data_IF_088936333802
#
_entry.id   IF_088936333802
#
_cell.length_a   1.000
_cell.length_b   1.000
_cell.length_c   1.000
_cell.angle_alpha   90.00
_cell.angle_beta   90.00
_cell.angle_gamma   90.00
#
_symmetry.space_group_name_H-M   'P 1'
#
loop_
_entity.id
_entity.type
_entity.pdbx_description
1 polymer ?
#
# COMPACT_ATOMS: atom_id res chain seq x y z
N UNK A 1 -14.05 31.51 -0.34
CA UNK A 1 -13.63 29.86 -0.07
C UNK A 1 -14.68 29.42 0.39
N UNK A 2 -14.72 28.00 -0.87
CA UNK A 2 -15.81 27.13 -0.98
C UNK A 2 -15.65 26.45 -0.02
N UNK A 3 -17.14 26.19 1.03
CA UNK A 3 -17.39 25.75 2.29
C UNK A 3 -17.94 24.62 2.05
N UNK A 4 -17.99 24.12 0.81
CA UNK A 4 -18.29 22.59 0.24
C UNK A 4 -17.60 21.55 0.05
N UNK A 5 -15.84 21.83 0.60
CA UNK A 5 -14.57 21.12 0.34
C UNK A 5 -14.90 20.34 1.90
N UNK A 6 -15.64 20.50 2.79
CA UNK A 6 -15.53 20.30 4.36
C UNK A 6 -16.78 19.20 4.73
N UNK A 7 -17.09 18.09 3.67
CA UNK A 7 -17.90 16.92 4.49
C UNK A 7 -17.50 16.56 5.27
N UNK A 8 -17.93 15.85 6.38
CA UNK A 8 -17.90 15.65 8.07
C UNK A 8 -16.17 14.65 7.36
N UNK A 9 -15.24 14.59 8.14
CA UNK A 9 -14.28 13.97 8.33
C UNK A 9 -14.66 12.13 8.50
N UNK A 10 -14.05 11.17 8.09
CA UNK A 10 -14.70 10.02 7.95
C UNK A 10 -13.55 9.67 9.21
N UNK A 11 -14.44 9.49 10.83
CA UNK A 11 -13.50 9.11 11.37
C UNK A 11 -12.33 8.38 12.15
N UNK A 12 -10.90 8.26 11.97
CA UNK A 12 -10.19 7.78 12.37
C UNK A 12 -10.44 6.63 14.06
N UNK A 13 -10.76 5.31 13.94
CA UNK A 13 -11.25 4.55 15.19
C UNK A 13 -9.73 4.04 15.97
N UNK A 14 -9.38 5.00 16.54
CA UNK A 14 -8.48 4.49 17.92
C UNK A 14 -9.75 2.87 18.98
N UNK A 15 -8.54 1.89 18.75
CA UNK A 15 -8.84 0.44 19.34
C UNK A 15 -8.08 0.14 20.39
N UNK A 16 -8.12 -0.76 21.36
CA UNK A 16 -7.32 -0.94 22.20
C UNK A 16 -6.13 -1.92 21.50
N UNK A 17 -4.94 -1.35 22.48
CA UNK A 17 -3.79 -1.83 21.96
C UNK A 17 -3.04 -1.12 20.29
N UNK A 18 -4.09 -0.56 19.86
CA UNK A 18 -3.91 0.23 18.80
C UNK A 18 -4.37 2.39 18.64
N UNK A 19 -3.79 2.93 19.54
CA UNK A 19 -3.68 4.03 19.87
C UNK A 19 -3.86 4.84 18.65
N UNK A 20 -4.80 5.99 18.43
CA UNK A 20 -4.21 7.50 17.29
C UNK A 20 -3.02 7.71 17.90
N UNK A 21 -2.04 7.84 16.67
CA UNK A 21 -1.05 8.61 16.85
C UNK A 21 -1.34 10.02 16.81
N UNK A 22 -0.73 10.80 17.85
CA UNK A 22 -0.41 12.28 18.06
C UNK A 22 -0.57 13.00 16.98
N UNK A 23 -1.54 14.12 16.66
CA UNK A 23 -1.78 14.69 15.79
C UNK A 23 -1.84 14.43 14.71
N UNK A 24 -2.59 13.51 14.27
CA UNK A 24 -3.20 12.58 13.50
C UNK A 24 -4.17 12.89 12.95
N UNK A 25 -4.65 13.35 12.02
CA UNK A 25 -6.16 13.88 11.33
C UNK A 25 -6.56 13.33 9.88
N UNK A 26 -7.72 12.95 10.04
CA UNK A 26 -8.20 12.48 8.66
C UNK A 26 -8.87 13.29 7.89
N UNK A 27 -8.88 13.30 6.49
CA UNK A 27 -9.15 14.38 5.54
C UNK A 27 -9.75 13.30 4.15
N UNK A 28 -10.43 14.20 3.41
CA UNK A 28 -11.18 13.65 2.23
C UNK A 28 -10.91 13.97 1.16
N UNK A 29 -9.97 13.12 0.23
CA UNK A 29 -9.56 13.78 -0.65
C UNK A 29 -10.85 13.40 -2.17
N UNK A 30 -10.71 14.18 -3.05
CA UNK A 30 -12.06 13.83 -4.17
C UNK A 30 -10.74 13.04 -5.47
N UNK A 31 -10.98 12.30 -5.50
CA UNK A 31 -10.78 11.85 -6.87
C UNK A 31 -10.69 12.02 -8.11
N UNK A 32 -10.16 11.97 -9.44
CA UNK A 32 -10.09 12.57 -10.66
C UNK A 32 -11.70 12.23 -10.99
N UNK A 33 -12.01 11.14 -10.85
CA UNK A 33 -13.56 10.47 -10.96
C UNK A 33 -15.00 11.18 -10.36
N UNK A 34 -14.49 12.18 -9.42
CA UNK A 34 -15.35 12.17 -8.39
C UNK A 34 -15.36 11.41 -6.60
N UNK A 35 -14.96 10.54 -6.71
CA UNK A 35 -15.09 9.21 -5.84
C UNK A 35 -14.39 9.89 -4.63
N UNK A 36 -14.99 9.50 -3.31
CA UNK A 36 -14.33 10.21 -2.07
C UNK A 36 -13.13 9.06 -1.87
N UNK A 37 -12.37 9.66 -0.90
CA UNK A 37 -10.87 8.48 -0.70
C UNK A 37 -10.80 9.51 0.90
N UNK A 38 -10.11 8.41 1.87
CA UNK A 38 -10.03 9.07 3.22
C UNK A 38 -8.29 8.86 3.09
N UNK A 39 -8.02 10.19 3.47
CA UNK A 39 -6.83 10.26 4.02
C UNK A 39 -6.44 10.47 5.43
N UNK A 40 -5.38 10.46 5.78
CA UNK A 40 -4.65 10.73 7.21
C UNK A 40 -2.97 11.74 7.03
N UNK A 41 -3.28 13.19 7.83
CA UNK A 41 -1.47 12.97 8.00
C UNK A 41 -1.32 13.60 9.19
N UNK A 42 -0.27 13.81 10.14
CA UNK A 42 -0.31 14.23 10.95
C UNK A 42 1.53 15.30 10.90
N UNK A 43 1.73 16.00 11.60
CA UNK A 43 2.80 16.98 11.23
C UNK A 43 3.23 17.47 13.02
N UNK A 44 4.24 16.69 12.99
CA UNK A 44 4.83 17.36 14.61
C UNK A 44 5.51 18.24 14.62
N UNK A 45 6.15 18.81 15.50
CA UNK A 45 6.54 20.00 15.83
C UNK A 45 7.96 20.33 15.40
N UNK A 46 8.34 20.72 14.16
CA UNK A 46 9.90 20.98 13.35
C UNK A 46 10.19 19.74 12.96
N UNK A 47 9.26 19.42 11.80
CA UNK A 47 9.27 17.86 11.25
C UNK A 47 10.84 18.03 9.88
N UNK A 48 11.47 17.00 9.84
CA UNK A 48 12.67 16.52 8.96
C UNK A 48 11.97 16.44 7.45
N UNK A 49 10.84 16.68 7.51
CA UNK A 49 10.27 16.18 6.16
C UNK A 49 9.23 15.28 6.34
N UNK A 50 8.65 15.09 4.90
CA UNK A 50 7.33 14.34 5.28
C UNK A 50 7.42 13.00 4.41
N UNK A 51 6.98 11.81 5.45
CA UNK A 51 6.79 10.47 5.25
C UNK A 51 5.44 10.45 4.14
N UNK A 52 5.33 9.72 2.89
CA UNK A 52 4.31 9.94 2.08
C UNK A 52 4.24 8.40 1.90
N UNK A 53 3.64 7.73 2.78
CA UNK A 53 2.73 6.24 3.32
C UNK A 53 1.81 5.75 2.67
N UNK A 54 2.07 4.45 1.42
CA UNK A 54 1.19 3.79 0.78
C UNK A 54 1.54 2.69 0.77
N UNK A 55 0.21 2.29 1.48
CA UNK A 55 -0.24 0.75 2.32
C UNK A 55 -0.49 -0.07 1.33
N UNK A 56 -0.63 -1.21 1.44
CA UNK A 56 -0.86 -2.52 0.63
C UNK A 56 -2.21 -2.60 0.80
N UNK A 57 -2.86 -3.35 -0.83
CA UNK A 57 -4.07 -3.76 -1.32
C UNK A 57 -4.66 -4.64 -0.02
N UNK A 58 -5.66 -4.36 0.77
CA UNK A 58 -6.85 -4.86 1.57
C UNK A 58 -6.50 -4.01 3.22
N UNK A 59 -5.52 -3.36 3.08
CA UNK A 59 -4.74 -1.91 4.18
C UNK A 59 -5.99 -1.01 4.18
N UNK A 60 -6.02 -0.66 5.70
CA UNK A 60 -6.59 0.49 6.27
C UNK A 60 -6.00 1.77 7.19
N UNK A 61 -6.32 2.89 6.90
CA UNK A 61 -5.34 3.18 8.13
C UNK A 61 -4.95 3.51 9.19
N UNK A 62 -6.36 2.66 10.15
CA UNK A 62 -5.88 2.43 11.95
C UNK A 62 -4.89 1.06 11.39
N UNK A 63 -4.95 0.35 10.49
CA UNK A 63 -3.76 -0.71 10.78
C UNK A 63 -2.08 -0.30 10.68
N UNK A 64 -2.03 0.88 10.24
CA UNK A 64 -0.46 1.26 10.26
C UNK A 64 -0.66 2.40 11.29
N UNK A 65 -1.49 2.57 12.04
CA UNK A 65 -1.03 3.54 13.61
C UNK A 65 0.11 3.45 14.15
N UNK A 66 0.55 2.75 14.37
CA UNK A 66 1.93 1.75 15.12
C UNK A 66 2.94 2.20 13.66
N UNK A 67 3.17 2.07 12.98
CA UNK A 67 4.01 2.56 11.66
C UNK A 67 3.77 3.80 12.16
N UNK A 68 2.88 4.71 11.33
CA UNK A 68 2.81 6.31 11.49
C UNK A 68 3.03 7.05 12.59
N UNK A 69 3.15 6.18 13.85
CA UNK A 69 3.62 6.59 15.23
C UNK A 69 5.11 6.56 15.71
N UNK A 70 5.60 5.04 14.74
CA UNK A 70 7.12 5.35 14.52
C UNK A 70 7.64 6.37 13.79
N UNK A 71 7.35 6.90 12.83
CA UNK A 71 7.72 8.21 12.00
C UNK A 71 8.10 9.32 12.65
N UNK A 72 6.62 9.41 13.38
CA UNK A 72 6.71 10.56 13.89
C UNK A 72 7.43 10.69 15.12
N UNK A 73 7.64 9.59 15.67
CA UNK A 73 8.79 9.50 16.82
C UNK A 73 10.36 9.66 16.06
N UNK A 74 10.55 9.21 15.18
CA UNK A 74 11.53 9.67 13.92
C UNK A 74 11.80 11.14 13.91
N UNK A 75 10.85 11.77 14.14
CA UNK A 75 10.59 13.81 13.47
C UNK A 75 9.67 13.67 12.08
N UNK A 76 9.43 12.71 11.84
CA UNK A 76 8.94 13.27 10.23
C UNK A 76 6.93 13.38 10.45
N UNK A 77 6.74 14.17 9.50
CA UNK A 77 5.36 14.31 9.11
C UNK A 77 4.83 12.82 8.70
N UNK A 78 3.75 12.76 8.86
CA UNK A 78 3.51 11.13 8.27
C UNK A 78 1.84 11.47 7.31
N UNK A 79 2.05 11.33 5.52
CA UNK A 79 0.50 11.50 5.30
C UNK A 79 0.27 10.26 4.70
N UNK A 80 -0.84 9.56 4.57
CA UNK A 80 -1.43 8.27 3.99
C UNK A 80 -2.89 8.40 3.19
N UNK A 81 -3.14 7.19 2.55
CA UNK A 81 -4.79 7.39 2.33
C UNK A 81 -5.16 5.93 1.98
N UNK A 82 -6.47 5.42 2.41
CA UNK A 82 -7.24 4.65 2.21
C UNK A 82 -7.21 4.82 0.34
N UNK A 83 -7.14 3.52 -0.48
CA UNK A 83 -7.11 3.01 -1.95
C UNK A 83 -8.94 3.32 -1.75
N UNK A 84 -9.00 3.13 -3.71
CA UNK A 84 -10.51 3.39 -3.78
C UNK A 84 -11.38 1.75 -3.64
N UNK A 85 -12.81 1.90 -2.60
CA UNK A 85 -13.11 0.83 -2.24
C UNK A 85 -12.55 0.49 -1.42
N UNK A 86 -11.45 0.22 -0.56
CA UNK A 86 -11.02 0.04 0.85
C UNK A 86 -11.16 1.10 1.92
N UNK A 87 -10.73 0.46 2.82
CA UNK A 87 -10.81 0.85 4.53
C UNK A 87 -11.46 2.32 4.40
N UNK A 88 -11.68 3.60 4.38
CA UNK A 88 -12.94 4.08 4.81
C UNK A 88 -13.27 4.77 3.51
N UNK A 89 -12.62 4.77 2.57
CA UNK A 89 -12.17 5.35 1.07
C UNK A 89 -13.95 4.54 0.78
N UNK A 90 -14.85 5.76 -0.63
CA UNK A 90 -15.93 5.07 -1.24
C UNK A 90 -15.72 3.65 -2.17
N UNK A 91 -16.94 2.76 -1.69
CA UNK A 91 -16.40 1.50 -1.98
C UNK A 91 -17.03 1.53 -3.67
N UNK A 92 -16.26 0.60 -4.44
CA UNK A 92 -16.52 0.65 -5.76
C UNK A 92 -17.61 -0.20 -6.60
N UNK A 93 -17.97 -0.97 -5.38
CA UNK A 93 -19.46 -1.97 -5.84
C UNK A 93 -20.04 -2.32 -4.32
N UNK A 94 -21.57 -2.07 -4.34
CA UNK A 94 -22.36 -2.54 -3.27
C UNK A 94 -21.91 -3.36 -2.06
N UNK A 95 -22.01 -4.49 -3.14
CA UNK A 95 -20.42 -5.48 -2.33
C UNK A 95 -19.23 -5.23 -2.05
N UNK A 96 -19.48 -4.32 -0.62
CA UNK A 96 -18.75 -3.82 0.20
C UNK A 96 -17.00 -3.97 0.22
N UNK A 97 -16.99 -5.66 -0.01
CA UNK A 97 -16.27 -6.70 0.29
C UNK A 97 -15.34 -6.78 -0.80
N UNK A 98 -15.93 -6.30 -1.61
CA UNK A 98 -15.31 -6.59 -3.52
C UNK A 98 -14.46 -5.41 -3.23
N UNK A 99 -13.39 -4.91 -3.99
CA UNK A 99 -12.90 -4.69 -4.86
C UNK A 99 -12.60 -4.51 -5.88
N UNK A 100 -12.26 -3.45 -7.23
CA UNK A 100 -12.05 -3.33 -8.33
C UNK A 100 -11.29 -2.42 -8.85
N UNK A 101 -10.75 -2.94 -9.62
CA UNK A 101 -10.08 -1.74 -11.14
C UNK A 101 -10.53 -2.05 -12.50
N UNK A 102 -10.50 -1.27 -12.75
CA UNK A 102 -11.25 -1.42 -14.70
C UNK A 102 -9.22 -1.26 -15.23
N UNK A 103 -9.08 -0.61 -14.96
CA UNK A 103 -7.20 0.36 -15.26
C UNK A 103 -6.30 0.42 -13.79
N UNK A 104 -5.27 -0.13 -13.93
CA UNK A 104 -4.30 0.42 -12.64
C UNK A 104 -4.15 1.61 -12.47
N UNK A 105 -3.76 2.20 -13.44
CA UNK A 105 -3.84 3.76 -13.38
C UNK A 105 -5.28 4.69 -12.92
N UNK A 106 -6.29 4.05 -12.72
CA UNK A 106 -7.03 4.63 -11.26
C UNK A 106 -6.53 4.47 -9.89
N UNK A 107 -5.61 3.73 -9.49
CA UNK A 107 -4.58 4.06 -8.86
C UNK A 107 -3.61 5.40 -8.65
N UNK A 108 -3.55 5.72 -10.15
CA UNK A 108 -2.06 6.36 -10.32
C UNK A 108 -3.06 8.03 -10.01
N UNK A 109 -4.06 7.87 -10.69
CA UNK A 109 -5.18 9.26 -10.60
C UNK A 109 -5.39 9.31 -8.93
N UNK A 110 -5.54 8.51 -8.52
CA UNK A 110 -6.11 8.52 -6.73
C UNK A 110 -4.75 9.37 -6.21
N UNK A 111 -3.46 8.33 -6.37
CA UNK A 111 -2.67 8.79 -5.43
C UNK A 111 -1.66 10.41 -6.30
N UNK A 112 -2.38 10.67 -7.14
CA UNK A 112 -1.94 12.08 -7.99
C UNK A 112 -2.71 13.16 -7.10
N UNK A 113 -4.22 12.85 -7.06
CA UNK A 113 -5.10 13.29 -6.34
C UNK A 113 -5.31 13.87 -4.78
N UNK A 114 -4.32 12.02 -4.10
CA UNK A 114 -4.09 12.79 -2.80
C UNK A 114 -2.19 14.27 -2.74
N UNK A 115 -1.62 13.52 -3.57
CA UNK A 115 -0.40 14.33 -3.40
C UNK A 115 -1.19 15.66 -3.71
N UNK A 116 -1.68 16.21 -4.42
CA UNK A 116 -2.00 17.61 -5.02
C UNK A 116 -3.09 18.31 -4.19
N UNK A 117 -3.77 17.66 -3.36
CA UNK A 117 -5.13 18.02 -2.54
C UNK A 117 -4.54 18.20 -1.02
N UNK A 118 -3.62 17.37 -0.56
CA UNK A 118 -3.27 17.23 0.83
C UNK A 118 -1.46 17.45 1.02
N UNK A 119 -0.84 16.43 0.16
CA UNK A 119 0.48 16.07 0.59
C UNK A 119 1.04 17.62 0.46
N UNK A 120 1.23 18.06 -1.41
CA UNK A 120 1.86 19.55 -1.46
C UNK A 120 1.53 20.79 -0.88
N UNK A 121 0.25 20.93 -0.59
CA UNK A 121 -0.03 22.10 0.20
C UNK A 121 -0.10 22.11 1.70
N UNK A 122 0.17 20.76 2.13
CA UNK A 122 -0.26 21.00 3.74
C UNK A 122 1.18 20.26 4.58
N UNK A 123 1.64 19.50 3.90
CA UNK A 123 2.94 18.93 4.61
C UNK A 123 4.11 19.22 4.36
N UNK A 124 4.91 19.66 5.00
CA UNK A 124 6.39 20.37 4.84
C UNK A 124 7.03 18.70 4.03
N UNK A 125 8.29 19.74 3.06
CA UNK A 125 9.11 19.06 2.22
C UNK A 125 10.57 19.39 3.04
N UNK A 126 11.40 18.11 2.57
CA UNK A 126 11.28 17.12 1.44
C UNK A 126 10.43 16.26 2.21
N UNK A 127 9.70 15.46 0.78
CA UNK A 127 8.79 14.41 0.43
C UNK A 127 9.51 12.91 0.68
N UNK A 128 9.29 12.14 1.39
CA UNK A 128 10.01 10.71 1.45
C UNK A 128 8.91 9.53 1.12
N UNK A 129 8.98 9.03 -0.24
CA UNK A 129 7.98 7.96 -0.46
C UNK A 129 8.57 6.48 -0.08
N UNK A 130 7.03 5.91 0.63
CA UNK A 130 7.07 4.38 1.73
C UNK A 130 5.70 3.38 1.11
N UNK A 131 6.13 3.03 0.68
CA UNK A 131 5.26 2.16 0.04
C UNK A 131 5.28 0.31 0.53
N UNK A 132 4.51 0.00 0.50
CA UNK A 132 4.26 -1.77 0.66
C UNK A 132 3.70 -2.27 0.16
N UNK A 133 4.05 -3.31 -0.92
CA UNK A 133 3.20 -4.62 -1.73
C UNK A 133 2.52 -3.56 -2.92
N UNK A 134 1.30 -3.35 -2.78
CA UNK A 134 0.50 -2.87 -4.00
C UNK A 134 1.12 -1.28 -4.01
N UNK A 135 1.00 -0.39 -3.08
CA UNK A 135 1.76 0.78 -3.03
C UNK A 135 3.17 1.14 -3.62
N UNK A 136 3.82 0.09 -3.03
CA UNK A 136 5.06 0.38 -3.81
C UNK A 136 4.84 -0.15 -5.21
N UNK A 137 4.18 -0.88 -6.14
CA UNK A 137 3.82 -0.63 -7.25
C UNK A 137 3.24 0.85 -8.22
N UNK A 138 2.49 1.01 -7.34
CA UNK A 138 1.67 2.81 -7.46
C UNK A 138 3.18 3.62 -7.30
N UNK A 139 3.80 3.58 -6.09
CA UNK A 139 4.94 4.33 -5.94
C UNK A 139 6.01 4.63 -7.19
N UNK A 140 6.38 3.08 -7.76
CA UNK A 140 7.20 2.90 -8.86
C UNK A 140 7.13 3.69 -10.04
N UNK A 141 5.35 3.22 -10.18
CA UNK A 141 4.61 3.87 -11.42
C UNK A 141 4.75 5.73 -11.66
N UNK A 142 4.57 6.01 -10.28
CA UNK A 142 4.57 7.94 -10.09
C UNK A 142 6.35 8.26 -9.94
N UNK A 143 7.04 7.86 -9.85
CA UNK A 143 8.23 7.78 -9.55
C UNK A 143 9.10 7.67 -11.39
N UNK A 144 8.00 7.19 -12.24
CA UNK A 144 8.70 7.31 -13.58
C UNK A 144 8.45 8.54 -13.91
N UNK A 145 7.40 9.27 -13.07
CA UNK A 145 6.67 10.34 -13.96
C UNK A 145 6.62 11.64 -13.39
N UNK A 146 6.99 11.41 -11.52
CA UNK A 146 6.48 12.68 -11.26
C UNK A 146 7.49 13.02 -9.93
N UNK A 147 8.01 14.11 -9.86
CA UNK A 147 9.28 14.72 -9.16
C UNK A 147 9.24 14.78 -7.68
N UNK A 148 8.21 14.35 -7.00
CA UNK A 148 7.80 14.69 -5.94
C UNK A 148 8.44 14.54 -5.23
N UNK A 149 9.80 13.19 -5.13
CA UNK A 149 10.18 12.73 -3.94
C UNK A 149 11.44 12.83 -3.68
N UNK A 150 12.51 13.38 -2.86
CA UNK A 150 13.14 13.02 -2.17
C UNK A 150 14.14 11.81 -2.90
N UNK A 151 13.65 10.75 -2.36
CA UNK A 151 13.95 9.53 -1.75
C UNK A 151 12.70 8.48 -1.80
N UNK A 152 12.64 6.94 -2.39
CA UNK A 152 11.71 6.47 -2.04
C UNK A 152 12.13 4.64 -1.42
N UNK A 153 11.44 4.51 -0.63
CA UNK A 153 11.81 3.12 0.03
C UNK A 153 10.32 1.88 -0.04
N UNK A 154 10.96 1.01 -0.37
CA UNK A 154 10.02 0.24 -0.54
C UNK A 154 9.59 -1.08 0.05
N UNK A 155 9.08 -1.50 0.60
CA UNK A 155 8.77 -2.62 1.34
C UNK A 155 7.84 -3.95 1.10
N UNK A 156 8.64 -4.83 0.52
CA UNK A 156 8.44 -5.98 -0.26
C UNK A 156 7.28 -5.76 -1.12
N UNK A 157 7.59 -5.04 -2.43
CA UNK A 157 6.63 -4.26 -3.54
C UNK A 157 6.03 -5.33 -4.47
N UNK A 158 4.92 -5.06 -4.91
CA UNK A 158 4.31 -5.86 -5.72
C UNK A 158 5.17 -5.58 -7.43
N UNK A 159 5.81 -6.64 -7.35
CA UNK A 159 6.65 -6.75 -8.55
C UNK A 159 6.34 -7.89 -9.21
N UNK A 160 5.68 -9.12 -8.50
CA UNK A 160 5.01 -9.85 -8.99
C UNK A 160 4.23 -11.07 -8.17
N UNK A 161 3.62 -11.71 -8.72
CA UNK A 161 2.33 -12.11 -7.81
C UNK A 161 2.64 -14.17 -7.56
N UNK A 162 2.61 -14.10 -6.41
CA UNK A 162 2.91 -15.60 -5.84
C UNK A 162 1.16 -16.32 -6.21
N UNK A 163 0.89 -17.40 -7.29
CA UNK A 163 -0.47 -17.37 -7.36
C UNK A 163 -0.42 -18.87 -6.65
N UNK A 164 0.21 -19.86 -6.11
CA UNK A 164 0.51 -20.90 -5.41
C UNK A 164 0.50 -21.80 -6.65
N UNK A 165 -0.47 -22.75 -6.89
CA UNK A 165 -0.20 -24.41 -7.39
C UNK A 165 -1.04 -24.09 -8.41
N UNK A 166 -1.59 -22.53 -8.77
CA UNK A 166 -2.15 -22.41 -10.12
C UNK A 166 -1.59 -22.04 -11.11
N UNK A 167 -1.32 -22.43 -12.62
CA UNK A 167 -0.64 -22.12 -13.98
C UNK A 167 -0.83 -20.64 -14.38
N UNK A 168 0.63 -19.96 -14.27
CA UNK A 168 -0.02 -18.76 -14.17
C UNK A 168 -0.88 -18.15 -15.81
N UNK A 169 -0.32 -19.30 -17.05
CA UNK A 169 -0.84 -18.93 -18.06
C UNK A 169 -2.36 -19.05 -18.05
N UNK A 170 -3.29 -19.72 -17.17
CA UNK A 170 -4.55 -20.49 -17.11
C UNK A 170 -5.23 -19.11 -16.05
N UNK A 171 -4.29 -18.67 -14.92
CA UNK A 171 -4.53 -17.30 -14.22
C UNK A 171 -5.22 -16.22 -15.24
N UNK A 172 -3.87 -15.98 -16.14
CA UNK A 172 -3.84 -14.56 -16.98
C UNK A 172 -4.88 -15.13 -18.08
N UNK A 173 -5.12 -16.09 -18.60
CA UNK A 173 -6.16 -16.29 -19.31
C UNK A 173 -7.59 -15.93 -18.94
N UNK A 174 -8.46 -16.19 -17.47
CA UNK A 174 -9.22 -16.02 -16.71
C UNK A 174 -9.36 -14.55 -16.57
N UNK A 175 -8.34 -13.51 -16.29
CA UNK A 175 -8.27 -12.63 -15.68
C UNK A 175 -8.26 -11.67 -16.87
N UNK A 176 -8.47 -11.99 -17.66
CA UNK A 176 -8.56 -11.40 -19.19
C UNK A 176 -9.89 -11.81 -19.85
N UNK A 177 -10.42 -12.90 -19.68
CA UNK A 177 -11.74 -13.08 -20.23
C UNK A 177 -12.76 -12.97 -19.21
N UNK A 178 -12.99 -13.32 -18.26
CA UNK A 178 -13.86 -12.94 -16.79
C UNK A 178 -14.26 -11.46 -16.89
N UNK A 179 -13.55 -10.55 -17.00
CA UNK A 179 -14.50 -9.01 -16.95
C UNK A 179 -14.85 -8.80 -18.34
N UNK A 180 -14.26 -9.45 -19.07
CA UNK A 180 -14.94 -9.00 -20.49
C UNK A 180 -16.58 -9.36 -20.90
N UNK A 181 -17.03 -10.10 -20.15
CA UNK A 181 -18.21 -10.91 -20.14
C UNK A 181 -19.10 -10.75 -18.57
N UNK A 182 -18.65 -9.64 -18.06
CA UNK A 182 -19.09 -8.79 -16.95
C UNK A 182 -18.98 -9.86 -15.87
N UNK A 183 -17.98 -10.89 -15.54
CA UNK A 183 -17.57 -11.96 -14.60
C UNK A 183 -16.55 -11.25 -13.97
N UNK A 184 -15.75 -9.62 -13.70
CA UNK A 184 -14.87 -9.55 -13.36
C UNK A 184 -14.60 -9.07 -11.85
N UNK A 185 -16.19 -8.84 -11.71
CA UNK A 185 -16.14 -8.78 -9.93
C UNK A 185 -15.98 -9.92 -9.19
N UNK A 186 -16.04 -11.17 -9.58
CA UNK A 186 -16.07 -12.21 -8.70
C UNK A 186 -14.86 -12.55 -8.19
N UNK A 187 -14.55 -13.06 -7.38
CA UNK A 187 -13.34 -13.56 -6.37
C UNK A 187 -12.43 -14.77 -6.76
N UNK A 188 -11.11 -14.54 -7.07
CA UNK A 188 -10.58 -15.76 -7.32
C UNK A 188 -10.77 -16.57 -5.99
N UNK A 189 -10.56 -17.89 -6.89
CA UNK A 189 -10.96 -19.46 -6.45
C UNK A 189 -9.88 -19.37 -5.06
N UNK A 190 -10.68 -20.28 -4.08
CA UNK A 190 -9.52 -20.47 -3.04
C UNK A 190 -9.35 -18.76 -1.69
N UNK A 191 -10.13 -17.61 -2.82
CA UNK A 191 -10.03 -16.48 -1.55
C UNK A 191 -11.43 -16.56 -0.45
N UNK A 192 -11.11 -15.89 0.06
CA UNK A 192 -12.01 -15.63 1.26
C UNK A 192 -12.99 -14.00 0.64
N UNK A 193 -14.59 -14.33 0.60
CA UNK A 193 -15.24 -13.30 0.59
C UNK A 193 -15.62 -12.47 1.25
N UNK A 194 -15.09 -12.34 2.14
CA UNK A 194 -15.30 -11.41 3.67
C UNK A 194 -13.87 -10.88 4.07
N UNK A 195 -13.66 -9.67 4.33
CA UNK A 195 -12.55 -9.41 5.02
C UNK A 195 -12.19 -10.25 6.40
N UNK A 196 -10.33 -10.44 6.12
CA UNK A 196 -9.65 -11.36 6.88
C UNK A 196 -10.58 -11.71 7.96
N UNK A 197 -11.19 -12.27 7.86
CA UNK A 197 -12.18 -12.89 9.55
C UNK A 197 -11.35 -13.93 10.20
N UNK A 198 -11.19 -13.96 11.81
CA UNK A 198 -9.55 -14.04 12.62
C UNK A 198 -9.24 -15.26 11.83
N UNK A 199 -8.57 -15.12 10.77
CA UNK A 199 -7.58 -16.13 10.55
C UNK A 199 -6.73 -16.64 11.23
N UNK A 200 -6.56 -18.13 11.64
CA UNK A 200 -5.83 -18.26 12.69
C UNK A 200 -4.05 -17.74 12.35
N UNK A 201 -3.51 -17.59 13.28
CA UNK A 201 -1.84 -17.12 13.05
C UNK A 201 -0.85 -18.43 13.04
N UNK A 202 -1.46 -19.32 13.17
CA UNK A 202 -0.37 -20.63 12.44
C UNK A 202 -0.83 -20.94 11.17
N UNK A 203 0.28 -20.97 10.58
CA UNK A 203 0.27 -20.98 8.88
C UNK A 203 -0.10 -19.70 8.07
N UNK A 204 -0.24 -17.90 8.59
CA UNK A 204 -0.23 -16.88 8.19
C UNK A 204 1.23 -17.22 7.74
N UNK A 205 1.23 -16.03 6.59
CA UNK A 205 2.41 -16.03 5.56
C UNK A 205 2.99 -14.05 5.39
N UNK A 206 1.91 -13.42 6.08
CA UNK A 206 2.18 -12.10 6.41
C UNK A 206 2.95 -11.90 7.25
N UNK A 207 3.27 -11.94 8.64
CA UNK A 207 3.91 -11.51 9.50
C UNK A 207 4.27 -12.86 10.77
N UNK A 208 5.38 -12.56 10.95
CA UNK A 208 5.92 -13.89 12.19
C UNK A 208 5.38 -13.22 13.98
N UNK A 209 4.97 -11.65 13.86
CA UNK A 209 4.20 -11.21 15.04
C UNK A 209 3.00 -11.69 15.18
N UNK A 210 2.52 -12.06 16.53
CA UNK A 210 1.31 -13.05 16.54
C UNK A 210 0.38 -11.66 16.92
N UNK A 211 1.11 -10.58 18.35
CA UNK A 211 0.01 -9.28 18.39
C UNK A 211 -0.18 -8.30 17.17
N UNK A 212 0.67 -8.18 16.65
CA UNK A 212 0.74 -7.46 15.65
C UNK A 212 -0.61 -7.85 14.46
N UNK A 213 -0.14 -9.21 14.33
CA UNK A 213 -1.51 -10.19 13.32
C UNK A 213 -2.99 -10.04 14.00
N UNK A 214 -2.59 -9.93 15.20
CA UNK A 214 -4.00 -10.04 16.01
C UNK A 214 -5.07 -8.90 15.79
N UNK A 215 -3.75 -7.66 16.38
CA UNK A 215 -4.52 -6.58 16.40
C UNK A 215 -4.87 -5.98 15.11
N UNK A 216 -4.46 -6.67 13.83
CA UNK A 216 -4.91 -6.31 12.62
C UNK A 216 -6.55 -6.56 12.42
N UNK A 217 -6.56 -8.53 12.88
CA UNK A 217 -7.60 -8.65 12.94
C UNK A 217 -8.77 -8.49 13.56
N UNK A 218 -8.17 -8.03 14.85
CA UNK A 218 -9.18 -7.20 15.95
C UNK A 218 -10.04 -6.27 15.81
N UNK A 219 -9.33 -5.55 14.94
CA UNK A 219 -9.81 -3.95 14.38
C UNK A 219 -10.69 -4.39 12.88
N UNK A 220 -10.61 -5.49 12.09
CA UNK A 220 -11.63 -5.76 11.38
C UNK A 220 -12.91 -6.74 11.92
N UNK A 221 -12.48 -7.05 13.62
CA UNK A 221 -13.80 -7.90 14.24
C UNK A 221 -14.50 -6.41 14.65
N UNK A 222 -14.19 -5.11 14.95
CA UNK A 222 -14.53 -4.21 15.75
C UNK A 222 -15.39 -3.25 14.33
N UNK A 223 -14.74 -3.26 13.59
CA UNK A 223 -15.06 -2.14 12.28
C UNK A 223 -14.76 -2.97 10.78
N UNK A 224 -15.30 -3.99 10.93
CA UNK A 224 -15.78 -4.88 9.73
C UNK A 224 -15.85 -4.08 8.24
N UNK A 225 -16.11 -2.58 8.45
CA UNK A 225 -16.09 -1.87 7.44
C UNK A 225 -14.87 -0.93 6.28
N UNK A 226 -13.96 -1.57 7.83
CA UNK A 226 -12.53 -1.29 6.72
C UNK A 226 -11.95 -2.14 6.36
N UNK A 227 -12.45 -2.91 6.11
CA UNK A 227 -11.93 -4.70 5.60
C UNK A 227 -12.14 -4.89 3.95
N UNK A 228 -12.12 -5.59 3.08
CA UNK A 228 -11.95 -5.95 1.85
C UNK A 228 -11.62 -7.60 1.65
N UNK A 229 -12.65 -8.37 0.90
CA UNK A 229 -12.20 -9.68 0.92
C UNK A 229 -10.74 -10.32 -0.35
N UNK A 230 -10.87 -11.00 -0.77
CA UNK A 230 -10.06 -11.50 -1.53
C UNK A 230 -9.88 -10.60 -2.95
N UNK A 231 -8.86 -10.76 -3.53
CA UNK A 231 -8.59 -9.87 -5.09
C UNK A 231 -10.07 -10.46 -5.83
N UNK A 232 -10.54 -9.34 -6.93
CA UNK A 232 -11.19 -9.94 -7.63
C UNK A 232 -10.40 -10.21 -9.20
N UNK A 233 -11.28 -10.77 -10.15
CA UNK A 233 -10.46 -11.45 -11.35
C UNK A 233 -10.25 -9.94 -12.28
N UNK A 234 -10.84 -8.65 -11.84
CA UNK A 234 -10.47 -7.34 -12.54
C UNK A 234 -9.14 -6.73 -12.14
N UNK A 235 -9.54 -6.55 -10.59
CA UNK A 235 -8.49 -5.70 -9.66
C UNK A 235 -6.86 -7.17 -10.16
N UNK A 236 -6.87 -8.11 -10.23
CA UNK A 236 -6.17 -9.09 -10.58
C UNK A 236 -5.33 -8.63 -11.72
N UNK A 237 -6.38 -8.59 -13.27
CA UNK A 237 -6.41 -8.41 -13.81
C UNK A 237 -5.39 -6.65 -15.02
N UNK A 238 -5.77 -6.00 -13.84
CA UNK A 238 -5.35 -4.50 -13.77
C UNK A 238 -4.21 -4.76 -13.56
N UNK A 239 -4.06 -5.32 -12.19
CA UNK A 239 -2.39 -5.45 -11.76
C UNK A 239 -1.56 -6.13 -12.74
N UNK A 240 -1.93 -7.43 -13.21
CA UNK A 240 -0.84 -7.54 -14.08
C UNK A 240 -0.35 -7.35 -15.47
N UNK A 241 -1.42 -6.54 -15.95
CA UNK A 241 -1.21 -5.24 -16.86
C UNK A 241 -0.10 -4.42 -16.71
N UNK A 242 -0.36 -3.40 -15.16
CA UNK A 242 0.36 -2.97 -15.00
C UNK A 242 2.09 -3.24 -14.18
N UNK A 243 1.98 -4.50 -13.81
CA UNK A 243 3.26 -5.44 -13.93
C UNK A 243 4.30 -5.45 -15.20
N UNK A 244 3.09 -5.97 -16.08
CA UNK A 244 4.17 -6.54 -17.24
C UNK A 244 4.34 -4.58 -17.93
N UNK A 245 3.53 -3.47 -18.04
CA UNK A 245 4.63 -2.39 -18.39
C UNK A 245 5.34 -1.88 -17.99
N UNK A 246 5.46 -2.46 -16.27
CA UNK A 246 6.66 -1.90 -15.82
C UNK A 246 7.84 -2.84 -15.87
N UNK A 247 7.98 -4.15 -15.94
CA UNK A 247 8.96 -4.44 -16.68
C UNK A 247 9.17 -4.48 -17.84
N UNK A 248 8.54 -4.26 -19.05
CA UNK A 248 8.71 -3.58 -20.34
C UNK A 248 9.82 -2.80 -20.41
N UNK A 249 9.64 -2.05 -19.29
CA UNK A 249 10.14 -0.70 -19.41
C UNK A 249 11.41 -0.28 -18.70
N UNK A 250 11.61 -1.53 -17.68
CA UNK A 250 12.61 -0.97 -16.34
C UNK A 250 13.86 -1.27 -16.61
N UNK A 251 14.66 -1.48 -17.73
CA UNK A 251 15.72 -1.35 -18.38
C UNK A 251 16.08 0.12 -18.89
N UNK A 252 14.84 0.41 -19.33
CA UNK A 252 14.90 2.19 -20.28
C UNK A 252 14.71 3.06 -18.98
N UNK A 253 13.64 2.74 -18.00
CA UNK A 253 12.91 3.59 -17.35
C UNK A 253 13.89 4.54 -16.64
N UNK A 254 13.88 5.73 -16.73
CA UNK A 254 14.02 6.67 -15.30
C UNK A 254 13.54 7.25 -14.40
N UNK A 255 13.52 6.81 -13.34
CA UNK A 255 13.05 7.97 -12.20
C UNK A 255 13.83 8.67 -11.43
N UNK A 256 12.51 9.43 -11.02
CA UNK A 256 13.09 11.08 -10.96
C UNK A 256 13.60 10.88 -9.05
N UNK A 257 13.69 9.92 -8.82
CA UNK A 257 14.79 9.96 -7.57
C UNK A 257 14.97 8.09 -7.48
N UNK A 258 16.15 8.45 -6.32
CA UNK A 258 16.66 7.24 -5.82
C UNK A 258 15.70 5.95 -5.21
N UNK A 259 15.88 5.18 -5.39
CA UNK A 259 14.77 4.15 -4.83
C UNK A 259 15.49 2.94 -3.91
N UNK A 260 15.07 2.48 -2.81
CA UNK A 260 15.63 1.25 -1.85
C UNK A 260 14.62 0.54 -1.42
N UNK A 261 14.67 -0.70 -2.20
CA UNK A 261 13.82 -1.79 -2.11
C UNK A 261 14.19 -2.68 -1.48
N UNK A 262 13.26 -2.84 -0.05
CA UNK A 262 13.28 -3.87 0.83
C UNK A 262 12.79 -4.80 0.73
N UNK A 263 13.51 -6.17 0.09
CA UNK A 263 12.55 -7.04 0.51
C UNK A 263 12.12 -8.55 1.17
N UNK A 264 11.50 -9.02 1.42
CA UNK A 264 11.36 -9.90 2.91
C UNK A 264 11.51 -11.20 2.10
N UNK A 265 12.44 -11.64 2.82
CA UNK A 265 13.45 -13.01 2.52
C UNK A 265 12.47 -14.11 2.64
N UNK A 266 11.52 -14.00 3.30
CA UNK A 266 10.27 -15.23 3.80
C UNK A 266 9.12 -15.19 2.99
N UNK A 267 8.90 -14.42 1.89
CA UNK A 267 7.83 -13.69 1.22
C UNK A 267 7.40 -14.94 0.47
N UNK A 268 5.77 -15.17 0.40
CA UNK A 268 4.87 -15.96 -0.21
C UNK A 268 3.68 -15.34 -0.72
N UNK A 269 3.98 -14.27 -0.58
CA UNK A 269 2.73 -12.79 -1.03
C UNK A 269 3.10 -12.67 -2.84
N UNK A 270 4.47 -12.20 -2.57
CA UNK A 270 5.43 -11.67 -3.97
C UNK A 270 6.37 -12.24 -3.90
N UNK A 271 6.62 -12.00 -5.62
CA UNK A 271 7.91 -13.21 -6.44
C UNK A 271 9.10 -12.01 -5.71
N UNK A 272 9.98 -12.90 -4.77
CA UNK A 272 10.95 -12.00 -4.97
C UNK A 272 12.22 -12.32 -5.92
N UNK A 273 12.07 -13.58 -7.08
CA UNK A 273 12.77 -13.35 -7.84
C UNK A 273 12.59 -12.18 -8.82
N UNK A 274 11.05 -11.63 -9.43
CA UNK A 274 10.92 -11.15 -9.57
C UNK A 274 10.84 -9.47 -9.43
N UNK A 275 11.31 -9.12 -7.80
CA UNK A 275 12.31 -8.14 -7.23
C UNK A 275 13.94 -8.05 -7.83
N UNK A 276 14.15 -9.20 -7.41
CA UNK A 276 15.81 -8.88 -8.38
C UNK A 276 15.96 -8.83 -9.56
N UNK A 277 14.94 -9.13 -10.30
CA UNK A 277 15.08 -9.19 -11.93
C UNK A 277 15.20 -7.63 -12.22
N UNK A 278 14.07 -7.23 -11.08
CA UNK A 278 13.77 -5.96 -11.54
C UNK A 278 14.74 -4.76 -11.24
N UNK A 279 15.41 -4.92 -9.82
CA UNK A 279 16.36 -4.02 -9.79
C UNK A 279 17.48 -4.54 -10.60
N UNK A 280 17.81 -5.60 -10.96
CA UNK A 280 19.20 -6.11 -11.76
C UNK A 280 18.75 -4.73 -12.52
N UNK A 281 17.77 -5.39 -13.57
CA UNK A 281 17.44 -4.20 -15.09
C UNK A 281 17.31 -2.64 -14.38
N UNK A 282 17.06 -2.38 -13.28
CA UNK A 282 16.32 -0.56 -13.47
C UNK A 282 17.62 -0.02 -12.89
N UNK A 283 17.73 1.28 -13.33
CA UNK A 283 18.94 1.86 -13.04
C UNK A 283 18.34 3.13 -11.67
N UNK A 284 19.29 3.38 -11.02
CA UNK A 284 19.01 4.14 -9.63
C UNK A 284 17.97 3.38 -8.85
N UNK A 285 17.94 1.88 -8.83
CA UNK A 285 17.46 1.09 -8.28
C UNK A 285 18.18 -0.13 -6.77
N UNK A 286 18.71 0.42 -5.83
CA UNK A 286 19.10 -0.79 -4.43
C UNK A 286 17.97 -1.29 -4.02
N UNK A 287 18.59 -2.45 -3.88
CA UNK A 287 17.91 -3.83 -2.79
C UNK A 287 18.53 -3.76 -1.80
N UNK A 288 17.94 -4.20 -0.28
CA UNK A 288 18.37 -4.89 0.94
C UNK A 288 17.68 -6.01 0.95
N UNK A 289 17.51 -6.53 1.47
CA UNK A 289 16.83 -8.21 2.03
C UNK A 289 17.12 -8.40 3.36
N UNK A 290 15.95 -8.67 4.26
CA UNK A 290 15.46 -8.83 5.53
C UNK A 290 15.18 -10.25 5.72
N UNK A 291 16.43 -10.76 6.07
CA UNK A 291 16.38 -12.50 5.58
C UNK A 291 15.06 -13.43 6.11
N UNK A 292 14.90 -12.87 7.78
CA UNK A 292 13.95 -13.29 8.46
C UNK A 292 12.23 -12.94 7.94
N UNK A 293 12.33 -11.66 7.26
CA UNK A 293 11.07 -11.22 7.01
C UNK A 293 9.70 -11.96 6.44
N UNK A 294 9.01 -11.74 6.58
CA UNK A 294 7.87 -12.39 6.11
C UNK A 294 6.88 -11.03 5.18
N UNK A 295 6.19 -10.67 4.52
CA UNK A 295 5.69 -9.98 3.45
C UNK A 295 5.49 -8.89 4.18
N UNK A 296 4.52 -8.90 4.94
CA UNK A 296 4.58 -7.52 5.99
C UNK A 296 5.47 -7.08 7.21
N UNK A 297 6.75 -6.77 6.23
CA UNK A 297 8.09 -5.97 7.06
C UNK A 297 7.62 -5.31 8.34
N UNK A 298 6.84 -4.10 8.05
CA UNK A 298 6.36 -3.32 8.64
C UNK A 298 5.64 -3.60 9.91
N UNK A 299 4.90 -5.06 9.90
CA UNK A 299 4.63 -5.75 10.91
C UNK A 299 4.90 -6.79 11.64
N UNK A 300 6.15 -6.84 11.18
CA UNK A 300 7.33 -7.84 11.73
C UNK A 300 7.47 -7.27 13.17
N UNK A 301 8.39 -8.40 13.83
CA UNK A 301 8.77 -8.25 15.47
C UNK A 301 9.68 -7.34 15.27
N UNK A 302 9.90 -6.52 16.71
CA UNK A 302 10.61 -5.38 16.81
C UNK A 302 12.01 -5.27 15.95
N UNK A 303 12.65 -6.21 16.10
CA UNK A 303 13.74 -6.53 15.60
C UNK A 303 14.41 -6.65 14.02
N UNK A 304 12.86 -7.16 13.45
CA UNK A 304 13.10 -7.34 11.98
C UNK A 304 12.59 -5.71 11.18
N UNK A 305 11.66 -5.41 12.09
CA UNK A 305 10.78 -3.86 11.92
C UNK A 305 12.30 -2.79 11.67
N UNK A 306 12.84 -2.62 13.03
CA UNK A 306 14.25 -2.03 13.15
C UNK A 306 15.27 -2.06 12.21
N UNK A 307 15.48 -3.26 11.50
CA UNK A 307 16.40 -3.40 10.49
C UNK A 307 15.96 -2.59 9.04
N UNK A 308 13.91 -2.72 8.57
CA UNK A 308 13.45 -1.61 7.99
C UNK A 308 13.99 -0.05 8.38
N UNK A 309 13.73 0.26 9.55
CA UNK A 309 13.88 1.62 9.89
C UNK A 309 15.15 1.94 9.91
N UNK A 310 16.39 0.91 10.22
CA UNK A 310 17.56 1.21 10.15
C UNK A 310 18.12 1.57 8.74
N UNK A 311 17.80 0.71 7.45
CA UNK A 311 17.95 0.82 6.02
C UNK A 311 17.01 1.67 5.86
N UNK A 312 15.86 2.94 6.13
CA UNK A 312 15.26 3.93 5.46
C UNK A 312 16.04 5.11 6.30
N UNK A 313 16.83 5.41 7.81
CA UNK A 313 17.31 6.40 8.08
C UNK A 313 18.92 6.28 7.15
N UNK A 314 18.95 5.11 6.88
CA UNK A 314 20.85 5.45 6.43
C UNK A 314 20.70 5.96 4.73
N UNK A 315 19.54 5.61 4.29
CA UNK A 315 19.32 5.85 2.53
C UNK A 315 18.98 7.35 2.65
N UNK A 316 18.21 7.53 3.46
CA UNK A 316 17.31 9.06 3.21
C UNK A 316 18.34 9.64 3.89
N UNK A 317 19.28 9.81 4.62
CA UNK A 317 20.42 10.31 5.38
C UNK A 317 21.31 10.52 4.75
N UNK A 318 21.79 9.48 3.05
CA UNK A 318 22.74 10.21 2.73
C UNK A 318 22.52 10.61 1.22
#
# INVERSE_FOLDING_TARGET
MDQSLHQPLIPLTPLPGNGLPEGLVSAMVRAKDGRKLRAAFAIPNSPRGTVVLVCGRGDFIERWFETIGDFIRRGFAVATFDFRGQGGSERVYDDRYRDGLRHFSEYDDDFASFMTQIVLPDCPPPFYAVGHSTGGLILLRALERRTWFEKAVLSAPLLGVEVGFWPMPLVRFLCLSLPKIGLGRLFLPGQNKRPLAPQSFPGNNLTSDQRRFMQATNTLVEEPDLGVGGPTFSWLNAALKALRQLHAHSATATYCAPILIVAAGRDRVVDNEAIRRFCAAASGVSLAVIPEARHEILFERDSIREQFFAAFEAFTSA
#
